data_IF_504291897174
#
_entry.id   IF_504291897174
#
_cell.length_a   1.000
_cell.length_b   1.000
_cell.length_c   1.000
_cell.angle_alpha   90.00
_cell.angle_beta   90.00
_cell.angle_gamma   90.00
#
_symmetry.space_group_name_H-M   'P 1'
#
loop_
_entity.id
_entity.type
_entity.pdbx_description
1 polymer ?
#
# COMPACT_ATOMS: atom_id res chain seq x y z
N UNK A 1 6.68 -16.88 -4.28
CA UNK A 1 6.39 -15.69 -4.16
C UNK A 1 4.73 -16.03 -4.19
N UNK A 2 4.24 -15.11 -3.02
CA UNK A 2 3.28 -15.83 -2.52
C UNK A 2 2.22 -14.61 -3.07
N UNK A 3 0.88 -15.01 -4.13
CA UNK A 3 0.13 -13.96 -4.51
C UNK A 3 -1.15 -13.66 -3.81
N UNK A 4 -1.39 -12.36 -3.39
CA UNK A 4 -2.73 -11.99 -2.95
C UNK A 4 -3.57 -12.08 -3.65
N UNK A 5 -5.11 -12.30 -2.87
CA UNK A 5 -6.24 -11.97 -3.88
C UNK A 5 -6.90 -10.74 -4.15
N UNK A 6 -7.65 -10.53 -5.16
CA UNK A 6 -8.05 -9.06 -5.05
C UNK A 6 -9.20 -8.80 -5.67
N UNK A 7 -9.55 -7.85 -6.70
CA UNK A 7 -10.04 -7.84 -7.95
C UNK A 7 -9.72 -6.47 -8.50
N UNK A 8 -9.63 -6.27 -9.82
CA UNK A 8 -9.39 -5.50 -10.90
C UNK A 8 -10.67 -4.85 -11.60
N UNK A 9 -10.43 -3.39 -11.46
CA UNK A 9 -11.73 -2.64 -11.78
C UNK A 9 -11.36 -1.92 -12.57
N UNK A 10 -12.31 -1.95 -14.12
CA UNK A 10 -11.77 -1.39 -15.60
C UNK A 10 -13.29 -1.09 -15.97
N UNK A 11 -12.92 0.11 -16.85
CA UNK A 11 -13.83 1.34 -17.13
C UNK A 11 -14.21 2.11 -16.51
N UNK A 12 -15.97 1.90 -16.51
CA UNK A 12 -16.31 2.85 -15.69
C UNK A 12 -16.92 2.68 -14.51
N UNK A 13 -16.03 1.39 -13.76
CA UNK A 13 -15.99 1.39 -12.54
C UNK A 13 -17.23 0.12 -12.03
N UNK A 14 -18.18 -0.40 -13.20
CA UNK A 14 -18.98 -1.21 -12.50
C UNK A 14 -18.86 -2.31 -12.47
N UNK A 15 -17.90 -3.35 -13.64
CA UNK A 15 -17.32 -4.36 -13.67
C UNK A 15 -15.88 -4.77 -12.99
N UNK A 16 -16.23 -6.06 -12.34
CA UNK A 16 -14.92 -6.33 -11.27
C UNK A 16 -15.16 -7.49 -11.68
N UNK A 17 -13.00 -7.78 -12.14
CA UNK A 17 -12.56 -8.79 -12.36
C UNK A 17 -12.08 -10.01 -10.76
N UNK A 18 -12.60 -10.80 -10.51
CA UNK A 18 -11.64 -11.09 -9.44
C UNK A 18 -10.19 -11.83 -9.88
N UNK A 19 -9.02 -12.06 -8.94
CA UNK A 19 -8.14 -12.56 -9.07
C UNK A 19 -7.17 -12.58 -8.42
N UNK A 20 -5.94 -13.03 -8.62
CA UNK A 20 -4.49 -13.11 -7.79
C UNK A 20 -3.46 -12.60 -8.40
N UNK A 21 -2.74 -11.94 -7.90
CA UNK A 21 -1.29 -11.37 -8.29
C UNK A 21 -0.81 -11.13 -7.01
N UNK A 22 0.68 -11.32 -7.29
CA UNK A 22 1.76 -11.00 -6.71
C UNK A 22 2.55 -9.99 -6.57
N UNK A 23 3.53 -9.33 -5.45
CA UNK A 23 3.87 -8.15 -5.49
C UNK A 23 4.19 -7.16 -6.98
N UNK A 24 5.22 -8.37 -7.18
CA UNK A 24 5.39 -7.71 -8.58
C UNK A 24 4.85 -7.36 -9.63
N UNK A 25 3.33 -8.32 -9.58
CA UNK A 25 2.57 -7.89 -10.60
C UNK A 25 1.68 -6.52 -10.16
N UNK A 26 1.55 -6.41 -9.00
CA UNK A 26 0.85 -5.42 -8.64
C UNK A 26 1.78 -3.92 -8.82
N UNK A 27 2.94 -4.05 -8.35
CA UNK A 27 4.16 -3.00 -8.75
C UNK A 27 4.13 -2.58 -10.31
N UNK A 28 3.76 -3.50 -11.14
CA UNK A 28 3.61 -3.25 -12.68
C UNK A 28 2.56 -2.20 -12.91
N UNK A 29 1.10 -3.09 -12.46
CA UNK A 29 0.33 -2.33 -12.54
C UNK A 29 0.10 -0.73 -12.14
N UNK A 30 0.79 -0.37 -10.66
CA UNK A 30 1.13 0.65 -10.31
C UNK A 30 1.89 1.78 -11.25
N UNK A 31 3.08 1.38 -11.68
CA UNK A 31 4.10 1.58 -12.68
C UNK A 31 2.95 1.82 -13.79
N UNK A 32 2.28 0.87 -14.48
CA UNK A 32 1.41 1.72 -15.45
C UNK A 32 -0.23 2.38 -15.39
N UNK A 33 0.14 3.25 -14.52
CA UNK A 33 -1.09 4.47 -14.19
C UNK A 33 -1.87 3.41 -13.68
N UNK A 34 -2.02 2.82 -12.77
CA UNK A 34 -3.21 2.22 -12.05
C UNK A 34 -3.16 2.46 -10.42
N UNK A 35 -4.65 2.92 -9.37
CA UNK A 35 -4.64 3.29 -8.21
C UNK A 35 -4.42 1.22 -7.80
N UNK A 36 -3.68 1.50 -6.72
CA UNK A 36 -3.81 0.42 -6.19
C UNK A 36 -3.92 0.11 -4.70
N UNK A 37 -5.48 0.02 -4.02
CA UNK A 37 -5.82 0.00 -2.89
C UNK A 37 -5.49 -1.64 -2.07
N UNK A 38 -4.54 -1.98 -1.05
CA UNK A 38 -4.39 -2.94 -0.29
C UNK A 38 -5.37 -2.50 0.94
N UNK A 39 -6.79 -3.38 1.38
CA UNK A 39 -7.18 -4.11 2.45
C UNK A 39 -6.09 -5.04 3.32
N UNK A 40 -6.00 -4.35 4.63
CA UNK A 40 -4.95 -5.14 5.47
C UNK A 40 -5.82 -4.92 6.78
N UNK A 41 -5.24 -5.51 7.79
CA UNK A 41 -5.72 -5.24 9.44
C UNK A 41 -4.60 -4.35 9.83
N UNK A 42 -3.36 -4.00 9.23
CA UNK A 42 -2.47 -2.96 9.63
C UNK A 42 -1.02 -3.07 9.53
N UNK A 43 0.18 -2.13 9.50
CA UNK A 43 0.96 -2.00 8.92
C UNK A 43 2.37 -1.27 10.08
N UNK A 44 3.55 -1.95 9.79
CA UNK A 44 4.14 -0.64 10.29
C UNK A 44 4.77 0.57 9.85
N UNK A 45 5.44 1.58 10.21
CA UNK A 45 6.01 2.46 9.27
C UNK A 45 7.53 2.76 9.78
N UNK A 46 8.54 2.71 8.68
CA UNK A 46 9.79 2.48 8.43
C UNK A 46 10.43 1.11 9.61
N UNK A 47 9.53 0.89 10.87
CA UNK A 47 10.13 -0.23 11.28
C UNK A 47 9.50 -1.02 12.39
N UNK A 48 9.69 -2.06 12.94
CA UNK A 48 8.67 -2.82 13.75
C UNK A 48 7.98 -2.13 14.97
N UNK A 49 8.65 -1.08 15.33
CA UNK A 49 8.16 -0.35 16.64
C UNK A 49 7.13 0.71 16.44
N UNK A 50 7.08 1.02 15.38
CA UNK A 50 5.97 2.46 14.64
C UNK A 50 4.66 1.76 14.35
N UNK A 51 3.78 0.60 15.23
CA UNK A 51 2.42 0.14 14.23
C UNK A 51 1.67 1.22 14.04
N UNK A 52 0.76 1.11 12.94
CA UNK A 52 -0.40 1.65 12.52
C UNK A 52 -1.56 0.69 12.26
N UNK A 53 -2.60 0.83 12.94
CA UNK A 53 -4.08 -0.09 13.17
C UNK A 53 -5.08 0.59 12.26
N UNK A 54 -4.34 0.88 10.66
CA UNK A 54 -4.62 1.25 9.31
C UNK A 54 -5.65 -0.34 8.77
N UNK A 55 -6.64 -0.13 8.02
CA UNK A 55 -7.53 -0.89 7.56
C UNK A 55 -7.37 -1.22 6.02
N UNK A 56 -6.62 -0.15 5.56
CA UNK A 56 -6.24 0.20 4.00
C UNK A 56 -5.19 1.04 3.86
N UNK A 57 -4.43 0.85 2.95
CA UNK A 57 -3.42 1.62 1.94
C UNK A 57 -3.50 1.85 0.32
N UNK A 58 -3.27 2.53 0.25
CA UNK A 58 -3.68 2.98 -1.30
C UNK A 58 -2.01 3.42 -1.94
N UNK A 59 -2.05 2.47 -2.94
CA UNK A 59 -0.31 2.76 -3.94
C UNK A 59 -1.17 3.70 -4.92
N UNK A 60 -0.50 5.04 -5.16
CA UNK A 60 -0.91 6.33 -6.28
C UNK A 60 0.61 5.87 -7.51
N UNK A 61 -0.15 5.49 -8.86
CA UNK A 61 0.63 5.55 -9.77
C UNK A 61 1.88 6.18 -9.73
N UNK A 62 2.81 5.47 -10.21
CA UNK A 62 3.92 5.65 -10.45
C UNK A 62 4.96 6.47 -9.33
N UNK A 63 4.29 6.61 -8.22
CA UNK A 63 4.74 7.10 -6.97
C UNK A 63 5.02 5.68 -6.02
N UNK A 64 4.03 4.61 -5.70
CA UNK A 64 4.50 4.37 -4.37
C UNK A 64 4.69 2.39 -4.91
N UNK A 65 5.29 2.01 -5.50
CA UNK A 65 5.85 1.35 -6.25
C UNK A 65 6.26 0.48 -5.15
N UNK A 66 5.43 -0.86 -4.69
CA UNK A 66 5.70 -1.79 -3.80
C UNK A 66 6.45 -2.72 -4.55
N UNK A 67 7.41 -3.37 -3.17
CA UNK A 67 8.77 -4.56 -3.38
C UNK A 67 8.19 -5.71 -2.13
N UNK A 68 9.02 -6.79 -2.55
CA UNK A 68 8.81 -7.67 -1.71
C UNK A 68 9.85 -8.21 -1.19
N UNK A 69 10.27 -8.68 0.52
CA UNK A 69 10.97 -9.37 0.77
C UNK A 69 10.65 -10.08 2.02
N UNK A 70 11.00 -11.88 1.47
CA UNK A 70 10.09 -12.62 2.48
C UNK A 70 8.70 -12.39 2.63
N UNK A 71 8.46 -12.43 3.68
CA UNK A 71 6.76 -12.09 4.09
C UNK A 71 6.75 -10.97 4.52
N UNK A 72 7.33 -9.98 3.80
CA UNK A 72 7.32 -8.24 3.99
C UNK A 72 6.90 -7.71 2.72
N UNK A 73 5.77 -6.67 2.82
CA UNK A 73 5.63 -6.06 1.82
C UNK A 73 6.16 -4.94 1.98
N UNK A 74 7.10 -4.13 1.39
CA UNK A 74 7.88 -2.75 1.85
C UNK A 74 7.04 -1.52 0.47
N UNK A 75 6.24 -0.32 1.09
CA UNK A 75 5.55 0.30 0.34
C UNK A 75 5.51 1.21 0.23
N UNK A 76 6.36 2.12 -0.41
CA UNK A 76 7.43 3.97 -0.30
C UNK A 76 6.07 4.81 -0.23
N UNK A 77 5.94 5.44 0.72
CA UNK A 77 5.09 6.97 0.41
C UNK A 77 5.47 7.91 1.05
N UNK A 78 4.29 8.55 1.55
CA UNK A 78 4.32 10.28 2.05
C UNK A 78 2.85 10.23 2.90
N UNK A 79 3.13 10.60 4.12
CA UNK A 79 2.49 11.26 4.66
C UNK A 79 2.40 12.47 5.60
N UNK A 80 1.64 12.97 5.64
CA UNK A 80 1.42 14.45 6.25
C UNK A 80 2.10 14.36 7.83
N UNK A 81 3.40 14.90 8.21
CA UNK A 81 3.81 15.08 9.34
C UNK A 81 2.97 14.87 10.69
N UNK A 82 1.93 15.48 11.03
CA UNK A 82 0.58 15.57 12.09
C UNK A 82 0.45 14.13 11.79
N UNK A 83 0.08 13.68 11.04
CA UNK A 83 -0.18 12.36 10.89
C UNK A 83 0.58 11.08 11.49
N UNK A 84 1.76 11.31 11.36
CA UNK A 84 2.83 10.63 11.93
C UNK A 84 3.14 10.78 13.54
N UNK A 85 2.73 12.11 14.23
CA UNK A 85 2.88 12.39 15.27
C UNK A 85 3.97 12.40 16.20
N UNK A 86 4.20 11.52 17.14
CA UNK A 86 5.45 11.99 18.04
C UNK A 86 6.79 11.05 16.80
N UNK A 87 6.64 10.32 16.38
CA UNK A 87 8.11 10.36 15.35
C UNK A 87 8.75 11.26 14.33
N UNK A 88 8.11 12.57 14.22
CA UNK A 88 8.67 13.44 13.61
C UNK A 88 7.80 15.10 14.53
N UNK A 89 7.86 14.84 15.60
CA UNK A 89 7.53 16.29 16.36
C UNK A 89 7.84 17.72 16.02
N UNK A 90 8.88 17.61 15.31
CA UNK A 90 9.26 19.36 15.17
C UNK A 90 9.02 19.61 13.81
N UNK A 91 9.04 20.44 12.82
CA UNK A 91 8.54 21.66 11.66
C UNK A 91 7.32 21.47 11.25
N UNK A 92 7.25 21.71 10.07
CA UNK A 92 5.32 21.95 9.62
C UNK A 92 4.44 21.27 9.62
N UNK A 93 3.37 20.74 10.29
CA UNK A 93 2.50 20.03 10.32
C UNK A 93 1.85 19.16 8.79
N UNK A 94 2.02 20.21 7.87
CA UNK A 94 1.55 19.75 6.64
C UNK A 94 3.00 19.23 5.61
N UNK A 95 3.86 19.26 6.25
CA UNK A 95 5.01 18.80 5.47
C UNK A 95 5.05 17.08 4.85
N UNK A 96 5.24 17.13 3.64
CA UNK A 96 5.16 15.24 3.71
C UNK A 96 6.09 14.99 3.75
N UNK A 97 6.23 13.41 4.50
CA UNK A 97 7.27 12.87 5.09
C UNK A 97 7.27 11.63 4.48
N UNK A 98 8.67 11.50 3.92
CA UNK A 98 8.36 10.07 3.14
C UNK A 98 8.84 8.78 4.23
N UNK A 99 8.10 7.87 3.81
CA UNK A 99 8.19 6.65 4.67
C UNK A 99 8.48 5.36 4.00
N UNK A 100 8.34 4.16 4.61
CA UNK A 100 8.43 2.80 4.08
C UNK A 100 7.52 2.22 5.19
N UNK A 101 5.71 1.77 4.52
CA UNK A 101 4.86 1.18 4.85
C UNK A 101 5.55 -0.40 4.91
N UNK A 102 5.29 -1.15 6.01
CA UNK A 102 5.42 -2.54 5.86
C UNK A 102 4.76 -3.44 6.21
N UNK A 103 3.75 -3.93 4.96
CA UNK A 103 2.72 -5.04 5.70
C UNK A 103 3.48 -6.62 5.49
N UNK A 104 2.62 -6.90 6.66
CA UNK A 104 2.56 -8.73 6.69
C UNK A 104 2.27 -9.14 5.42
N UNK A 105 3.02 -9.97 4.41
CA UNK A 105 2.09 -10.81 3.63
C UNK A 105 1.48 -11.99 3.94
N UNK A 106 1.54 -12.32 4.75
CA UNK A 106 1.15 -13.09 5.72
C UNK A 106 -0.32 -12.66 6.69
N UNK A 107 -0.74 -10.93 6.61
CA UNK A 107 -2.04 -10.75 6.43
C UNK A 107 -3.46 -11.29 6.27
N UNK A 108 -4.21 -12.14 7.30
CA UNK A 108 -5.54 -12.58 6.58
C UNK A 108 -6.49 -11.40 5.91
N UNK A 109 -6.47 -10.31 6.37
CA UNK A 109 -7.62 -9.45 5.58
C UNK A 109 -6.49 -9.14 4.19
N UNK A 110 -5.80 -8.90 3.78
CA UNK A 110 -4.95 -8.70 2.85
C UNK A 110 -5.47 -8.92 1.55
N UNK A 111 -6.04 -7.93 1.15
CA UNK A 111 -6.98 -8.06 -0.32
C UNK A 111 -6.66 -7.06 -1.02
N UNK A 112 -6.14 -7.09 -2.42
CA UNK A 112 -5.70 -5.47 -3.13
C UNK A 112 -7.01 -5.41 -3.76
N UNK A 113 -7.06 -4.36 -4.58
CA UNK A 113 -8.15 -3.23 -5.16
C UNK A 113 -7.27 -2.42 -6.53
N UNK A 114 -7.49 -3.28 -7.59
CA UNK A 114 -6.63 -2.69 -8.58
C UNK A 114 -7.89 -1.90 -9.63
N UNK A 115 -7.37 -0.60 -9.96
CA UNK A 115 -8.55 0.22 -10.62
C UNK A 115 -7.87 1.15 -11.70
N UNK A 116 -8.12 1.32 -12.49
CA UNK A 116 -7.24 2.42 -13.61
C UNK A 116 -7.41 3.85 -13.39
N UNK A 117 -6.33 4.64 -12.92
CA UNK A 117 -6.69 6.18 -13.51
C UNK A 117 -7.12 6.90 -14.13
#
# INVERSE_FOLDING_TARGET
MKKIQGRYIAGDGKEAQYGEWTVEEIANFVKDNHFAHLRLSGYHINDKNHYASASALTMFPGETIPTQEEDKILIPTCFRRFKLGYMFSEGNPDDLIPVTCIVNANDEELFVTISKN
#
